data_IF_100966326373
#
_entry.id   IF_100966326373
#
_cell.length_a   1.000
_cell.length_b   1.000
_cell.length_c   1.000
_cell.angle_alpha   90.00
_cell.angle_beta   90.00
_cell.angle_gamma   90.00
#
_symmetry.space_group_name_H-M   'P 1'
#
loop_
_entity.id
_entity.type
_entity.pdbx_description
1 polymer ?
#
# COMPACT_ATOMS: atom_id res chain seq x y z
N UNK A 1 -25.80 26.50 -32.92
CA UNK A 1 -27.24 25.55 -32.17
C UNK A 1 -26.44 25.24 -30.70
N UNK A 2 -27.01 25.41 -29.92
CA UNK A 2 -26.60 24.72 -28.96
C UNK A 2 -27.38 23.35 -28.47
N UNK A 3 -26.31 22.35 -27.96
CA UNK A 3 -26.86 20.99 -27.37
C UNK A 3 -26.90 21.37 -25.99
N UNK A 4 -27.92 20.60 -26.06
CA UNK A 4 -28.25 20.57 -24.17
C UNK A 4 -28.07 19.05 -23.84
N UNK A 5 -27.99 18.20 -23.32
CA UNK A 5 -28.33 16.62 -22.65
C UNK A 5 -27.25 16.13 -22.27
N UNK A 6 -26.59 16.01 -20.97
CA UNK A 6 -26.16 15.36 -20.43
C UNK A 6 -26.05 15.40 -18.96
N UNK A 7 -27.25 15.49 -18.65
CA UNK A 7 -27.25 14.80 -17.51
C UNK A 7 -28.25 13.65 -16.69
N UNK A 8 -27.63 12.30 -16.63
CA UNK A 8 -28.39 10.91 -16.82
C UNK A 8 -27.48 10.24 -15.64
N UNK A 9 -26.40 10.47 -15.16
CA UNK A 9 -26.12 9.44 -14.42
C UNK A 9 -26.02 9.76 -12.74
N UNK A 10 -26.44 10.50 -12.44
CA UNK A 10 -26.54 11.32 -11.27
C UNK A 10 -27.54 10.85 -11.00
N UNK A 11 -28.34 9.15 -11.40
CA UNK A 11 -30.04 9.24 -10.71
C UNK A 11 -29.37 7.29 -10.65
N UNK A 12 -28.50 6.67 -10.51
CA UNK A 12 -28.00 5.51 -10.35
C UNK A 12 -27.60 5.06 -9.15
N UNK A 13 -27.12 6.45 -8.30
CA UNK A 13 -26.47 6.81 -6.92
C UNK A 13 -27.86 6.33 -5.73
N UNK A 14 -29.27 6.99 -6.16
CA UNK A 14 -29.88 7.16 -5.06
C UNK A 14 -30.70 6.05 -4.23
N UNK A 15 -30.55 4.86 -5.16
CA UNK A 15 -31.02 3.61 -4.62
C UNK A 15 -30.15 2.65 -4.33
N UNK A 16 -29.02 2.87 -4.18
CA UNK A 16 -28.09 2.31 -3.39
C UNK A 16 -27.58 1.89 -1.97
N UNK A 17 -27.83 1.40 -0.99
CA UNK A 17 -27.73 1.00 0.20
C UNK A 17 -26.05 0.95 0.72
N UNK A 18 -26.02 2.02 1.72
CA UNK A 18 -24.66 1.86 2.27
C UNK A 18 -23.44 0.58 2.68
N UNK A 19 -24.36 -0.12 2.94
CA UNK A 19 -24.03 -1.34 3.01
C UNK A 19 -23.59 -2.31 1.80
N UNK A 20 -23.91 -1.66 0.79
CA UNK A 20 -23.61 -2.24 -0.87
C UNK A 20 -22.39 -1.21 -0.61
N UNK A 21 -22.42 -0.03 -0.94
CA UNK A 21 -21.35 0.69 -1.04
C UNK A 21 -20.02 0.21 -0.77
N UNK A 22 -20.21 0.23 0.78
CA UNK A 22 -19.29 -0.84 1.66
C UNK A 22 -18.49 -1.91 0.82
N UNK A 23 -19.33 -2.86 0.75
CA UNK A 23 -18.71 -3.83 0.17
C UNK A 23 -18.36 -4.12 -0.95
N UNK A 24 -18.85 -3.05 -1.97
CA UNK A 24 -17.47 -3.00 -3.11
C UNK A 24 -16.65 -1.75 -3.10
N UNK A 25 -16.74 -0.61 -1.72
CA UNK A 25 -15.40 -0.79 -1.52
C UNK A 25 -14.18 -1.00 -1.28
N UNK A 26 -14.84 -1.94 -0.30
CA UNK A 26 -14.30 -2.90 0.28
C UNK A 26 -13.15 -4.01 -0.70
N UNK A 27 -13.83 -4.47 -1.73
CA UNK A 27 -13.95 -5.52 -2.86
C UNK A 27 -12.42 -4.53 -3.53
N UNK A 28 -12.86 -3.64 -4.17
CA UNK A 28 -12.41 -2.84 -4.85
C UNK A 28 -10.84 -2.53 -4.53
N UNK A 29 -10.49 -2.04 -3.40
CA UNK A 29 -9.61 -1.73 -2.47
C UNK A 29 -8.43 -3.18 -1.86
N UNK A 30 -9.66 -4.26 -1.67
CA UNK A 30 -8.18 -5.26 -1.88
C UNK A 30 -7.72 -6.09 -3.29
N UNK A 31 -8.38 -5.66 -4.49
CA UNK A 31 -8.28 -5.44 -5.65
C UNK A 31 -7.07 -4.66 -5.86
N UNK A 32 -7.22 -3.16 -5.39
CA UNK A 32 -5.90 -2.48 -5.66
C UNK A 32 -4.93 -2.89 -4.83
N UNK A 33 -4.80 -3.29 -3.40
CA UNK A 33 -4.17 -3.97 -2.38
C UNK A 33 -2.90 -5.31 -3.39
N UNK A 34 -4.27 -6.05 -3.93
CA UNK A 34 -2.98 -6.74 -4.48
C UNK A 34 -2.57 -6.89 -6.11
N UNK A 35 -2.94 -5.67 -6.57
CA UNK A 35 -2.20 -4.98 -7.81
C UNK A 35 -1.38 -4.68 -7.84
N UNK A 36 -1.07 -3.39 -6.63
CA UNK A 36 0.03 -2.62 -6.17
C UNK A 36 0.85 -3.42 -5.24
N UNK A 37 0.25 -4.61 -4.75
CA UNK A 37 1.57 -5.47 -4.25
C UNK A 37 2.80 -6.18 -4.92
N UNK A 38 2.39 -5.74 -6.54
CA UNK A 38 3.38 -6.11 -7.21
C UNK A 38 4.48 -4.90 -7.67
N UNK A 39 4.41 -4.12 -6.60
CA UNK A 39 5.46 -2.77 -6.62
C UNK A 39 6.13 -2.86 -5.43
N UNK A 40 7.35 -2.22 -5.50
CA UNK A 40 8.05 -1.84 -4.32
C UNK A 40 7.84 -0.92 -2.72
N UNK A 41 6.37 -0.81 -3.37
CA UNK A 41 5.44 0.15 -2.47
C UNK A 41 5.15 -0.85 -0.79
N UNK A 42 5.83 -1.78 -0.72
CA UNK A 42 5.97 -2.60 0.49
C UNK A 42 7.14 -2.68 0.65
N UNK A 43 7.92 -2.05 0.38
CA UNK A 43 9.49 -2.30 0.64
C UNK A 43 9.74 -0.14 1.71
N UNK A 44 9.15 0.59 0.91
CA UNK A 44 9.53 1.82 0.99
C UNK A 44 7.72 2.47 1.58
N UNK A 45 6.93 2.26 1.77
CA UNK A 45 6.12 2.73 2.96
C UNK A 45 5.44 2.17 3.57
N UNK A 46 4.67 2.46 4.91
CA UNK A 46 4.08 2.24 5.75
C UNK A 46 2.76 1.55 5.68
N UNK A 47 2.56 0.38 5.55
CA UNK A 47 1.08 -0.27 5.54
C UNK A 47 -0.05 0.56 5.43
N UNK A 48 -0.27 1.75 6.90
CA UNK A 48 -1.03 2.71 7.11
C UNK A 48 -1.12 3.30 5.64
N UNK A 49 -0.14 3.72 5.69
CA UNK A 49 -0.07 5.31 4.78
C UNK A 49 -0.33 4.07 3.09
N UNK A 50 0.30 3.57 2.62
CA UNK A 50 -0.44 2.34 1.73
C UNK A 50 -2.12 2.11 1.36
N UNK A 51 -2.09 1.55 2.84
CA UNK A 51 -3.72 1.50 2.93
C UNK A 51 -4.58 2.86 2.80
N UNK A 52 -4.34 4.10 3.39
CA UNK A 52 -4.46 5.56 3.29
C UNK A 52 -4.70 6.15 1.85
N UNK A 53 -3.49 5.23 0.38
CA UNK A 53 -2.98 5.49 -0.77
C UNK A 53 -4.51 5.19 -1.55
N UNK A 54 -4.58 3.43 -1.31
CA UNK A 54 -5.94 2.85 -1.96
C UNK A 54 -7.34 3.46 -1.11
N UNK A 55 -7.87 3.98 -0.02
CA UNK A 55 -8.71 4.51 -0.18
C UNK A 55 -8.75 6.05 -0.68
N UNK A 56 -7.34 6.75 -0.92
CA UNK A 56 -7.67 7.87 -1.50
C UNK A 56 -8.07 7.69 -2.90
N UNK A 57 -7.64 6.67 -3.88
CA UNK A 57 -7.70 6.07 -5.32
C UNK A 57 -9.26 6.15 -5.04
N UNK A 58 -9.53 5.32 -4.46
CA UNK A 58 -11.42 4.58 -4.19
C UNK A 58 -11.98 6.09 -3.94
N UNK A 59 -11.17 6.84 -3.75
CA UNK A 59 -12.15 8.49 -3.48
C UNK A 59 -11.56 9.14 -5.03
N UNK A 60 -11.02 8.73 -5.45
CA UNK A 60 -10.61 10.06 -6.82
C UNK A 60 -11.64 8.78 -7.74
N UNK A 61 -11.97 8.04 -7.90
CA UNK A 61 -12.72 7.13 -8.55
C UNK A 61 -14.71 7.34 -8.35
N UNK A 62 -14.85 8.47 -7.02
CA UNK A 62 -15.94 8.56 -6.32
C UNK A 62 -15.83 9.40 -6.00
N UNK A 63 -15.64 11.10 -6.42
CA UNK A 63 -15.30 11.86 -5.56
C UNK A 63 -16.79 12.33 -4.48
N UNK A 64 -17.75 12.23 -4.72
CA UNK A 64 -18.91 12.41 -3.53
C UNK A 64 -18.54 11.69 -2.54
N UNK A 65 -17.52 11.01 -2.26
CA UNK A 65 -17.53 10.58 -0.65
C UNK A 65 -16.38 11.55 -0.06
N UNK A 66 -15.52 12.21 -0.98
CA UNK A 66 -14.86 13.51 -0.15
C UNK A 66 -13.41 12.78 0.10
N UNK A 67 -13.01 11.92 0.16
CA UNK A 67 -11.76 11.05 1.14
C UNK A 67 -10.63 12.07 1.16
N UNK A 68 -10.38 12.72 0.21
CA UNK A 68 -9.32 13.50 0.62
C UNK A 68 -9.46 14.73 1.72
N UNK A 69 -10.57 15.40 1.76
CA UNK A 69 -11.00 16.42 2.68
C UNK A 69 -10.97 16.03 3.98
N UNK A 70 -11.89 14.31 4.16
CA UNK A 70 -11.55 13.81 4.91
C UNK A 70 -10.56 13.41 5.62
N UNK A 71 -9.44 13.03 5.06
CA UNK A 71 -8.47 12.86 5.64
C UNK A 71 -7.53 14.24 5.73
N UNK A 72 -7.86 15.09 4.71
CA UNK A 72 -7.03 16.43 5.38
C UNK A 72 -7.80 17.01 6.79
N UNK A 73 -9.31 16.85 7.13
CA UNK A 73 -9.35 17.62 8.06
C UNK A 73 -9.81 16.91 9.47
N UNK A 74 -9.89 15.07 8.83
CA UNK A 74 -9.71 14.87 9.99
C UNK A 74 -8.80 13.82 11.18
N UNK A 75 -8.04 13.60 9.71
CA UNK A 75 -6.68 13.13 10.33
C UNK A 75 -5.55 13.64 10.11
N UNK A 76 -5.03 14.73 9.00
CA UNK A 76 -4.57 15.87 9.47
C UNK A 76 -5.02 16.73 10.66
N UNK A 77 -6.56 17.32 10.52
CA UNK A 77 -6.85 18.03 11.72
C UNK A 77 -7.15 19.69 11.57
N UNK A 78 -7.31 20.04 10.12
CA UNK A 78 -7.07 20.94 9.60
C UNK A 78 -9.00 21.61 9.51
N UNK A 79 -9.67 21.06 9.76
CA UNK A 79 -10.92 21.30 9.80
C UNK A 79 -11.84 20.18 10.69
N UNK A 80 -11.79 19.57 11.54
CA UNK A 80 -11.78 18.09 12.22
C UNK A 80 -13.45 18.34 12.47
N UNK A 81 -14.65 17.87 11.97
CA UNK A 81 -16.53 17.73 12.11
C UNK A 81 -15.72 16.90 13.52
N UNK A 82 -15.44 15.73 14.37
CA UNK A 82 -15.19 15.42 15.15
C UNK A 82 -14.19 16.22 16.21
N UNK A 83 -14.32 17.32 16.98
CA UNK A 83 -13.37 17.41 18.11
C UNK A 83 -13.05 16.53 18.60
N UNK A 84 -11.71 15.96 17.93
CA UNK A 84 -11.20 15.12 19.15
C UNK A 84 -10.47 15.57 20.72
N UNK A 85 -11.56 14.98 21.90
CA UNK A 85 -11.29 15.31 22.94
C UNK A 85 -9.63 14.79 22.97
N UNK A 86 -9.04 15.82 22.96
CA UNK A 86 -7.21 15.78 23.90
C UNK A 86 -7.46 15.39 25.00
N UNK A 87 -7.50 14.44 25.74
CA UNK A 87 -7.25 13.79 26.83
C UNK A 87 -6.57 15.14 27.40
N UNK A 88 -6.64 15.81 27.92
CA UNK A 88 -6.24 17.11 29.11
C UNK A 88 -5.93 16.05 30.44
N UNK A 89 -5.06 15.13 30.83
CA UNK A 89 -4.73 14.73 31.77
C UNK A 89 -3.97 16.12 32.72
N UNK A 90 -5.27 16.59 33.33
CA UNK A 90 -4.71 17.16 34.38
C UNK A 90 -3.90 16.14 35.72
N UNK A 91 -2.87 16.67 36.21
CA UNK A 91 -2.01 15.80 36.94
C UNK A 91 -2.30 15.25 38.04
N UNK A 92 -2.23 13.68 38.47
CA UNK A 92 -1.74 13.35 39.59
C UNK A 92 -1.41 11.84 38.98
N UNK A 93 0.41 12.35 39.48
CA UNK A 93 0.73 10.88 40.37
C UNK A 93 1.88 9.51 39.69
N UNK A 94 3.03 10.09 39.36
CA UNK A 94 4.33 8.85 39.21
C UNK A 94 4.59 8.06 38.89
N UNK A 95 6.24 7.38 38.48
CA UNK A 95 6.62 6.25 38.30
C UNK A 95 5.87 5.72 37.22
N UNK A 96 7.11 5.77 35.50
CA UNK A 96 7.05 5.37 34.85
C UNK A 96 7.77 5.25 33.67
N UNK A 97 8.68 6.15 33.34
CA UNK A 97 8.94 7.13 32.67
C UNK A 97 9.54 6.11 31.21
N UNK A 98 8.86 5.88 29.79
CA UNK A 98 9.49 5.72 28.69
C UNK A 98 8.06 6.21 28.04
N UNK A 99 7.24 7.42 27.80
CA UNK A 99 6.26 7.32 27.24
C UNK A 99 7.15 8.30 25.99
N UNK A 100 6.76 7.70 24.67
CA UNK A 100 7.15 8.57 23.56
C UNK A 100 7.24 9.59 23.42
N UNK A 101 8.74 10.27 22.82
CA UNK A 101 8.66 11.60 23.28
C UNK A 101 7.53 12.44 22.05
N UNK A 102 6.81 13.36 22.67
CA UNK A 102 5.91 13.68 21.68
C UNK A 102 6.62 14.81 21.16
N UNK A 103 7.24 14.87 19.72
CA UNK A 103 7.84 15.79 19.08
C UNK A 103 7.11 16.83 18.41
N UNK A 104 7.72 18.36 18.65
CA UNK A 104 7.31 19.53 18.58
C UNK A 104 5.78 19.28 17.38
N UNK A 105 5.29 20.04 17.48
CA UNK A 105 4.13 21.16 16.98
C UNK A 105 4.25 21.26 15.41
N UNK A 106 3.90 20.40 14.87
CA UNK A 106 3.68 20.15 13.46
C UNK A 106 2.02 20.54 13.11
N UNK A 107 1.93 21.86 12.69
CA UNK A 107 0.52 22.34 12.18
C UNK A 107 -0.19 21.65 10.95
N UNK A 108 -1.39 21.91 11.24
CA UNK A 108 -2.41 20.70 10.29
C UNK A 108 -1.47 20.49 8.81
N UNK A 109 -2.09 22.04 8.61
CA UNK A 109 -1.71 22.75 6.95
C UNK A 109 -0.01 21.84 6.79
N UNK A 110 1.06 22.12 7.56
CA UNK A 110 2.39 21.50 6.97
C UNK A 110 2.12 19.91 7.13
N UNK A 111 1.34 19.14 8.11
CA UNK A 111 0.61 17.66 8.18
C UNK A 111 0.22 17.26 6.97
N UNK A 112 -0.68 18.29 6.67
CA UNK A 112 -1.33 17.76 5.50
C UNK A 112 -0.51 17.49 3.85
N UNK A 113 0.59 18.45 3.59
CA UNK A 113 1.29 18.59 2.68
C UNK A 113 2.53 17.92 2.98
N UNK A 114 3.29 17.21 4.05
CA UNK A 114 3.65 16.29 4.28
C UNK A 114 3.08 14.68 4.01
N UNK A 115 1.68 14.80 3.90
CA UNK A 115 1.02 13.62 3.51
C UNK A 115 0.82 13.51 2.64
N UNK A 116 0.08 14.28 1.64
CA UNK A 116 -0.58 14.62 0.28
C UNK A 116 0.97 14.33 -0.20
N UNK A 117 2.18 14.48 -0.26
CA UNK A 117 2.94 14.08 -0.72
C UNK A 117 3.22 13.37 -0.93
N UNK A 118 3.51 12.38 0.17
CA UNK A 118 3.63 11.13 -0.09
C UNK A 118 2.59 10.20 -0.29
N UNK A 119 1.70 10.49 -0.59
CA UNK A 119 0.47 9.86 -1.32
C UNK A 119 0.37 10.19 -2.85
N UNK A 120 0.99 11.49 -3.10
CA UNK A 120 0.93 11.41 -4.65
C UNK A 120 2.42 10.99 -5.04
N UNK A 121 3.55 10.14 -3.68
CA UNK A 121 4.84 9.84 -4.35
C UNK A 121 4.11 7.96 -4.58
N UNK A 122 3.08 7.73 -3.96
CA UNK A 122 2.55 6.57 -3.93
C UNK A 122 1.97 6.38 -5.06
N UNK A 123 1.28 7.43 -5.57
CA UNK A 123 0.35 7.27 -7.09
C UNK A 123 1.72 7.56 -8.27
N UNK A 124 2.20 8.08 -7.94
CA UNK A 124 3.41 8.46 -9.11
C UNK A 124 4.15 7.09 -9.86
N UNK A 125 4.70 6.28 -7.90
CA UNK A 125 5.07 4.79 -8.17
C UNK A 125 3.99 3.43 -8.64
N UNK A 126 2.44 3.84 -8.60
CA UNK A 126 1.66 3.21 -9.30
C UNK A 126 1.69 3.40 -10.68
N UNK A 127 1.67 4.74 -11.26
CA UNK A 127 1.14 5.30 -12.52
C UNK A 127 2.55 5.14 -13.22
N UNK A 128 3.65 4.92 -13.01
CA UNK A 128 4.93 4.34 -13.58
C UNK A 128 5.05 3.09 -13.65
N UNK A 129 4.56 1.81 -13.15
CA UNK A 129 4.11 0.53 -12.93
C UNK A 129 4.05 -0.15 -14.08
N UNK A 130 4.92 -0.98 -14.53
CA UNK A 130 3.98 -1.56 -15.37
C UNK A 130 3.52 -2.71 -15.27
N UNK A 131 2.48 -3.04 -14.94
CA UNK A 131 1.64 -4.23 -14.03
C UNK A 131 1.74 -5.50 -14.94
N UNK A 132 2.07 -6.97 -14.25
CA UNK A 132 1.71 -7.80 -15.23
C UNK A 132 0.78 -8.14 -14.99
N UNK A 133 0.08 -8.43 -15.86
CA UNK A 133 -1.96 -8.64 -16.36
C UNK A 133 -2.34 -10.27 -16.93
N UNK A 134 -0.82 -10.32 -17.88
CA UNK A 134 -1.05 -12.04 -18.26
C UNK A 134 0.60 -12.63 -18.09
N UNK A 135 0.46 -13.69 -17.74
CA UNK A 135 1.92 -14.43 -17.98
C UNK A 135 1.69 -15.63 -18.79
N UNK A 136 2.18 -15.24 -20.00
CA UNK A 136 2.60 -15.44 -21.24
C UNK A 136 3.69 -16.79 -21.26
N UNK A 137 3.52 -17.18 -22.47
CA UNK A 137 4.69 -18.50 -22.71
C UNK A 137 6.26 -17.35 -21.96
N UNK A 138 7.01 -18.52 -22.10
CA UNK A 138 8.30 -18.39 -21.65
C UNK A 138 9.00 -17.34 -22.54
N UNK A 139 9.05 -16.14 -21.85
CA UNK A 139 10.16 -15.28 -22.62
C UNK A 139 11.84 -15.33 -22.57
N UNK A 140 12.27 -14.79 -23.37
CA UNK A 140 13.79 -14.59 -23.45
C UNK A 140 14.44 -14.78 -22.61
N UNK A 141 14.00 -13.66 -21.35
CA UNK A 141 14.65 -13.70 -20.01
C UNK A 141 14.64 -14.71 -19.37
N UNK A 142 13.60 -15.79 -19.45
CA UNK A 142 13.43 -16.83 -18.77
C UNK A 142 14.39 -18.05 -19.30
N UNK A 143 14.86 -17.91 -20.87
CA UNK A 143 15.59 -18.94 -21.39
C UNK A 143 16.97 -18.41 -20.77
N UNK A 144 16.90 -17.09 -21.34
CA UNK A 144 18.75 -16.24 -20.25
C UNK A 144 18.89 -16.98 -18.76
N UNK A 145 17.38 -16.94 -17.67
CA UNK A 145 18.01 -17.34 -16.06
C UNK A 145 17.69 -18.70 -16.72
N UNK A 146 17.56 -19.78 -17.25
CA UNK A 146 17.46 -20.98 -17.16
C UNK A 146 19.32 -21.43 -17.35
N UNK A 147 19.85 -21.02 -18.48
CA UNK A 147 21.14 -20.89 -18.94
C UNK A 147 22.18 -20.41 -18.19
N UNK A 148 21.84 -19.24 -17.55
CA UNK A 148 22.75 -18.89 -16.12
C UNK A 148 22.07 -19.38 -14.91
N UNK A 149 21.15 -20.36 -14.49
CA UNK A 149 20.75 -20.32 -13.36
C UNK A 149 21.98 -21.27 -12.71
N UNK A 150 22.48 -21.19 -11.41
CA UNK A 150 23.60 -21.47 -10.54
C UNK A 150 22.91 -23.14 -10.37
N UNK A 151 24.01 -24.05 -10.91
CA UNK A 151 24.05 -25.24 -11.01
C UNK A 151 23.88 -26.02 -9.22
N UNK A 152 23.87 -25.17 -8.48
CA UNK A 152 23.70 -26.05 -7.08
C UNK A 152 22.46 -25.39 -6.19
N UNK A 153 21.36 -24.51 -7.27
CA UNK A 153 20.39 -24.78 -6.77
C UNK A 153 19.24 -25.98 -7.40
N UNK A 154 19.79 -26.65 -8.68
CA UNK A 154 19.32 -27.68 -9.36
C UNK A 154 20.05 -29.12 -8.57
N UNK A 155 19.07 -29.90 -7.86
CA UNK A 155 19.65 -31.44 -7.03
C UNK A 155 19.53 -32.28 -8.16
N UNK A 156 19.30 -32.44 -9.08
CA UNK A 156 19.63 -33.10 -9.78
C UNK A 156 21.14 -32.81 -10.30
N UNK A 157 21.73 -31.80 -10.80
CA UNK A 157 22.96 -31.49 -11.14
C UNK A 157 24.19 -32.56 -10.51
N UNK A 158 25.25 -32.40 -11.76
CA UNK A 158 27.01 -33.20 -11.33
C UNK A 158 27.43 -32.36 -10.25
N UNK A 159 27.31 -30.64 -10.40
CA UNK A 159 27.62 -29.69 -10.09
C UNK A 159 27.57 -29.72 -7.84
N UNK A 160 25.82 -30.39 -7.57
CA UNK A 160 25.32 -30.55 -6.67
C UNK A 160 25.46 -31.93 -5.74
N UNK A 161 25.55 -32.78 -6.47
CA UNK A 161 26.19 -34.06 -6.26
C UNK A 161 27.46 -34.23 -5.86
N UNK A 162 28.19 -33.42 -6.58
CA UNK A 162 30.13 -33.23 -5.85
C UNK A 162 29.97 -31.99 -4.70
N UNK A 163 29.25 -31.14 -4.93
CA UNK A 163 29.34 -30.38 -3.65
C UNK A 163 28.50 -30.72 -2.35
N UNK A 164 27.36 -31.81 -1.93
CA UNK A 164 26.92 -32.24 -1.69
C UNK A 164 28.26 -33.67 -0.86
N UNK A 165 29.03 -34.23 -2.09
CA UNK A 165 29.28 -35.64 -1.80
C UNK A 165 30.71 -34.73 -0.99
N UNK A 166 31.17 -33.41 -0.98
CA UNK A 166 32.56 -32.74 -0.52
C UNK A 166 31.90 -32.60 1.00
N UNK A 167 30.49 -32.17 0.81
CA UNK A 167 30.12 -31.52 2.44
C UNK A 167 29.92 -33.26 3.35
N UNK A 168 29.52 -34.20 3.02
CA UNK A 168 29.02 -35.40 3.13
C UNK A 168 30.25 -36.07 4.17
N UNK A 169 31.24 -36.04 2.74
CA UNK A 169 33.00 -36.01 3.55
C UNK A 169 33.44 -35.43 4.26
N UNK A 170 33.28 -34.14 4.37
CA UNK A 170 34.03 -33.23 5.28
C UNK A 170 33.27 -33.24 6.82
N UNK A 171 31.96 -33.32 6.63
CA UNK A 171 31.21 -33.59 8.45
C UNK A 171 31.39 -35.04 8.52
N UNK A 172 31.61 -36.44 7.60
CA UNK A 172 31.96 -37.79 8.35
C UNK A 172 33.88 -37.75 8.55
N UNK A 173 34.55 -36.71 8.53
CA UNK A 173 35.51 -36.04 9.45
C UNK A 173 35.81 -35.56 10.61
N UNK A 174 34.46 -35.11 11.05
CA UNK A 174 34.37 -34.44 11.99
C UNK A 174 33.34 -35.47 13.56
N UNK A 175 33.11 -36.37 13.20
CA UNK A 175 32.20 -37.74 14.24
C UNK A 175 33.77 -38.19 14.33
#
# INVERSE_FOLDING_TARGET
RRICGARSDSYLLENRSDAQLVDELCKDGVNLINLWYQTDLCLTAHPSQFALAVLVELGHTRPQLDVEVFVRDELCGCDPVQKFKQHSEEDDGDEGDIKPKKDTKCDPETRWQELSSRLDSIRQTIDEFQFITDLGPVGEEEVILDECRNPLYNIESDEYAQAKSKADSLMATLE
#
